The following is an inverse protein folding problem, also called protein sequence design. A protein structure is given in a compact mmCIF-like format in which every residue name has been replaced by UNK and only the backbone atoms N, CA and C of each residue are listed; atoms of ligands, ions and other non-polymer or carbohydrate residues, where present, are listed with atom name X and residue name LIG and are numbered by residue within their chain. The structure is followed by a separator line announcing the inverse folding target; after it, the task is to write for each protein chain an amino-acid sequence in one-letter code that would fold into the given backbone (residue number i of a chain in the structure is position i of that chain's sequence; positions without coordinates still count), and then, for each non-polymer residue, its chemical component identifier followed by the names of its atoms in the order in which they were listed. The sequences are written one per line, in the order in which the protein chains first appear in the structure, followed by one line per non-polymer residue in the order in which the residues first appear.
data_IF_973576399041
#
_entry.id   IF_973576399041
#
_cell.length_a   1.000
_cell.length_b   1.000
_cell.length_c   1.000
_cell.angle_alpha   90.00
_cell.angle_beta   90.00
_cell.angle_gamma   90.00
#
_symmetry.space_group_name_H-M   'P 1'
#
loop_
_entity.id
_entity.type
_entity.pdbx_description
1 polymer ?
#
# COMPACT_ATOMS: atom_id res chain seq x y z
N UNK A 1 6.99 7.04 -16.76
CA UNK A 1 6.38 8.16 -15.72
C UNK A 1 6.67 7.75 -14.33
N UNK A 2 6.97 6.80 -13.53
CA UNK A 2 7.63 6.41 -12.80
C UNK A 2 9.01 6.70 -12.42
N UNK A 3 9.75 6.08 -13.19
CA UNK A 3 11.14 6.50 -13.41
C UNK A 3 11.20 8.29 -13.48
N UNK A 4 10.85 9.27 -14.02
CA UNK A 4 10.72 10.97 -14.07
C UNK A 4 10.37 10.94 -12.54
N UNK A 5 9.19 10.93 -12.22
CA UNK A 5 8.71 11.57 -10.95
C UNK A 5 10.03 11.16 -9.53
N UNK A 6 10.59 9.82 -9.88
CA UNK A 6 11.75 9.22 -9.39
C UNK A 6 12.69 10.13 -9.18
N UNK A 7 13.09 10.61 -10.37
CA UNK A 7 14.69 11.75 -11.00
C UNK A 7 13.63 12.86 -10.14
N UNK A 8 12.69 13.50 -10.23
CA UNK A 8 12.12 14.96 -10.22
C UNK A 8 12.18 14.65 -8.29
N UNK A 9 11.85 14.29 -7.79
CA UNK A 9 11.74 14.12 -6.40
C UNK A 9 12.46 12.98 -5.63
N UNK A 10 13.51 12.80 -5.64
CA UNK A 10 14.32 11.40 -5.01
C UNK A 10 13.79 11.08 -3.65
N UNK A 11 13.32 11.49 -3.21
CA UNK A 11 12.96 11.33 -1.40
C UNK A 11 11.09 10.93 -1.46
N UNK A 12 10.74 11.12 -2.88
CA UNK A 12 9.11 10.99 -2.37
C UNK A 12 9.34 9.24 -2.70
N UNK A 13 8.27 8.94 -1.59
CA UNK A 13 7.69 7.51 -1.69
C UNK A 13 6.73 7.67 -2.26
N UNK A 14 6.14 6.36 -3.57
CA UNK A 14 5.46 6.53 -4.33
C UNK A 14 4.57 4.97 -4.41
N UNK A 15 3.20 5.34 -4.27
CA UNK A 15 2.02 4.17 -4.40
C UNK A 15 1.26 4.35 -5.62
N UNK A 16 1.42 3.60 -5.99
CA UNK A 16 0.45 3.08 -7.33
C UNK A 16 -0.85 2.57 -6.57
N UNK A 17 -2.26 3.54 -7.51
CA UNK A 17 -3.32 2.32 -7.42
C UNK A 17 -3.68 1.48 -8.29
N UNK A 18 -4.05 0.97 -8.01
CA UNK A 18 -4.68 -0.27 -9.17
C UNK A 18 -5.71 0.51 -9.82
N UNK A 19 -6.20 -0.02 -11.02
CA UNK A 19 -7.85 -0.02 -11.57
C UNK A 19 -8.59 -0.31 -10.66
N UNK A 20 -10.11 -0.13 -10.34
CA UNK A 20 -11.02 -0.46 -10.32
C UNK A 20 -11.44 -1.77 -11.04
N UNK A 21 -12.44 -2.37 -10.52
CA UNK A 21 -13.14 -3.33 -10.95
C UNK A 21 -14.51 -3.06 -12.16
N UNK A 22 -14.42 -2.53 -13.35
CA UNK A 22 -15.35 -2.18 -14.20
C UNK A 22 -16.27 -3.33 -15.10
N UNK A 23 -17.33 -3.45 -15.40
CA UNK A 23 -18.26 -4.31 -15.92
C UNK A 23 -18.63 -3.50 -17.21
N UNK A 24 -18.89 -4.67 -18.36
CA UNK A 24 -19.34 -4.60 -19.44
C UNK A 24 -20.22 -5.35 -19.74
N UNK A 25 -21.25 -5.29 -20.61
CA UNK A 25 -22.06 -6.21 -20.96
C UNK A 25 -21.71 -7.39 -21.73
N UNK A 26 -21.96 -8.63 -21.30
CA UNK A 26 -21.84 -10.05 -21.76
C UNK A 26 -23.24 -10.48 -21.97
N UNK A 27 -23.79 -10.61 -23.20
CA UNK A 27 -25.38 -11.51 -23.38
C UNK A 27 -26.33 -10.74 -22.32
N UNK A 28 -26.46 -11.21 -21.15
CA UNK A 28 -27.29 -10.99 -20.05
C UNK A 28 -26.60 -10.61 -19.09
N UNK A 29 -25.42 -10.62 -18.74
CA UNK A 29 -24.64 -10.35 -17.59
C UNK A 29 -23.88 -9.71 -17.65
N UNK A 30 -23.17 -8.71 -16.69
CA UNK A 30 -22.26 -7.74 -16.40
C UNK A 30 -21.09 -8.57 -16.08
N UNK A 31 -19.70 -8.33 -16.98
CA UNK A 31 -18.51 -9.45 -16.42
C UNK A 31 -17.24 -8.06 -16.40
N UNK A 32 -16.07 -8.53 -15.88
CA UNK A 32 -15.34 -7.40 -15.79
C UNK A 32 -14.74 -7.35 -16.99
N UNK A 33 -14.20 -5.91 -17.09
CA UNK A 33 -14.10 -5.35 -18.43
C UNK A 33 -12.88 -6.06 -19.35
N UNK A 34 -12.94 -6.66 -20.10
CA UNK A 34 -12.03 -7.52 -21.11
C UNK A 34 -10.36 -7.12 -20.44
N UNK A 35 -9.38 -7.76 -20.42
CA UNK A 35 -7.73 -7.10 -20.09
C UNK A 35 -7.77 -6.35 -18.74
N UNK A 36 -8.50 -6.42 -18.32
CA UNK A 36 -8.68 -5.25 -16.40
C UNK A 36 -7.79 -5.98 -15.64
N UNK A 37 -7.49 -7.41 -15.55
CA UNK A 37 -6.84 -7.79 -14.80
C UNK A 37 -5.56 -7.85 -15.52
N UNK A 38 -4.93 -7.95 -16.53
CA UNK A 38 -3.98 -7.92 -17.11
C UNK A 38 -3.42 -6.86 -17.03
N UNK A 39 -4.04 -5.46 -17.36
CA UNK A 39 -3.62 -4.32 -16.79
C UNK A 39 -3.27 -4.08 -15.73
N UNK A 40 -4.11 -3.96 -14.75
CA UNK A 40 -3.74 -4.45 -13.20
C UNK A 40 -2.39 -5.32 -12.63
N UNK A 41 -2.29 -6.24 -13.15
CA UNK A 41 -0.76 -7.11 -13.23
C UNK A 41 0.40 -6.58 -13.68
N UNK A 42 0.22 -5.89 -14.90
CA UNK A 42 1.18 -5.12 -15.33
C UNK A 42 1.74 -3.97 -14.54
N UNK A 43 0.78 -2.77 -14.01
CA UNK A 43 0.70 -1.93 -13.07
C UNK A 43 1.86 -2.22 -12.24
N UNK A 44 0.97 -3.12 -11.06
CA UNK A 44 1.21 -4.08 -10.23
C UNK A 44 3.42 -4.40 -10.33
N UNK A 45 3.28 -5.23 -11.32
CA UNK A 45 4.53 -5.14 -11.59
C UNK A 45 5.77 -4.28 -11.64
N UNK A 46 5.18 -3.20 -12.66
CA UNK A 46 5.68 -2.09 -12.91
C UNK A 46 6.00 -1.06 -11.42
N UNK A 47 5.01 -1.52 -10.24
CA UNK A 47 5.11 -0.39 -9.06
C UNK A 47 6.41 -1.28 -8.49
N UNK A 48 6.59 -2.49 -8.40
CA UNK A 48 7.35 -3.34 -7.42
C UNK A 48 9.03 -2.98 -8.21
N UNK A 49 8.87 -3.56 -9.34
CA UNK A 49 10.28 -3.49 -10.30
C UNK A 49 10.95 -2.11 -10.19
N UNK A 50 9.88 -1.25 -9.92
CA UNK A 50 10.61 0.33 -9.57
C UNK A 50 10.39 0.66 -8.16
N UNK A 51 10.55 0.07 -6.99
CA UNK A 51 10.33 0.02 -5.61
C UNK A 51 9.20 1.35 -5.35
N UNK A 52 8.15 0.37 -5.92
CA UNK A 52 6.86 1.46 -5.30
C UNK A 52 5.81 0.87 -4.52
N UNK A 53 4.94 1.65 -3.87
CA UNK A 53 3.56 0.81 -3.37
C UNK A 53 2.73 0.39 -4.34
N UNK A 54 2.38 -0.84 -4.48
CA UNK A 54 1.05 -0.89 -4.93
C UNK A 54 -0.46 -0.80 -4.12
N UNK A 55 -1.26 -0.59 -4.47
CA UNK A 55 -2.95 -0.74 -3.48
C UNK A 55 -3.77 -1.01 -4.22
N UNK A 56 -4.24 -2.18 -4.49
CA UNK A 56 -5.03 -3.21 -5.41
C UNK A 56 -6.12 -2.83 -5.28
N UNK A 57 -7.11 -1.48 -5.58
CA UNK A 57 -8.34 -1.41 -5.47
C UNK A 57 -9.69 -2.41 -6.01
N UNK A 58 -8.40 -3.45 -7.11
CA UNK A 58 -9.57 -4.34 -7.59
C UNK A 58 -9.99 -5.47 -7.02
N UNK A 59 -8.76 -6.19 -6.31
CA UNK A 59 -9.05 -7.00 -5.24
C UNK A 59 -9.69 -6.64 -3.90
N UNK A 60 -9.50 -5.19 -3.01
CA UNK A 60 -10.34 -4.49 -2.31
C UNK A 60 -11.61 -4.23 -2.63
N UNK A 61 -12.00 -4.56 -3.56
CA UNK A 61 -13.40 -3.90 -4.40
C UNK A 61 -14.49 -5.90 -4.01
N UNK A 62 -13.06 -7.01 -4.45
CA UNK A 62 -14.07 -7.85 -4.03
C UNK A 62 -13.19 -8.66 -5.20
N UNK A 63 -12.54 -8.43 -6.34
CA UNK A 63 -11.70 -9.10 -7.28
C UNK A 63 -13.08 -9.09 -8.87
N UNK A 64 -12.55 -10.19 -9.64
CA UNK A 64 -12.85 -10.65 -10.65
C UNK A 64 -14.79 -10.18 -10.14
N UNK A 65 -15.53 -9.43 -11.38
CA UNK A 65 -16.98 -9.39 -11.22
C UNK A 65 -17.64 -8.81 -9.83
N UNK A 66 -16.81 -7.69 -9.25
CA UNK A 66 -17.36 -7.18 -8.31
C UNK A 66 -17.53 -6.24 -8.54
N UNK A 67 -18.04 -5.03 -9.67
CA UNK A 67 -18.45 -4.17 -9.59
C UNK A 67 -20.18 -4.54 -9.96
N UNK A 68 -20.49 -5.72 -9.72
CA UNK A 68 -22.24 -5.80 -9.48
C UNK A 68 -22.71 -5.55 -8.56
N UNK A 69 -21.95 -6.04 -7.56
CA UNK A 69 -22.36 -6.26 -6.12
C UNK A 69 -22.42 -4.61 -5.63
N UNK A 70 -21.40 -3.61 -5.97
CA UNK A 70 -21.20 -2.46 -5.86
C UNK A 70 -22.47 -1.17 -6.51
N UNK A 71 -22.40 -2.22 -7.73
CA UNK A 71 -23.97 -1.46 -8.40
C UNK A 71 -25.68 -1.77 -7.40
N UNK A 72 -25.76 -3.32 -6.99
CA UNK A 72 -26.47 -3.60 -6.16
C UNK A 72 -26.55 -3.09 -4.38
N UNK A 73 -25.64 -2.77 -4.11
CA UNK A 73 -24.94 -2.05 -2.74
C UNK A 73 -26.81 -1.66 -2.22
N UNK A 74 -26.82 -1.27 -1.47
CA UNK A 74 -27.76 -0.49 -0.88
C UNK A 74 -26.99 0.53 0.55
N UNK A 75 -26.71 1.70 0.40
CA UNK A 75 -27.16 2.57 -0.62
C UNK A 75 -25.71 1.86 -1.73
N UNK A 76 -26.53 2.07 -3.12
CA UNK A 76 -24.91 1.84 -4.17
C UNK A 76 -24.04 2.48 -3.65
N UNK A 77 -22.81 1.67 -4.20
CA UNK A 77 -21.63 2.06 -4.26
C UNK A 77 -21.02 2.24 -5.42
N UNK A 78 -21.25 2.12 -6.70
CA UNK A 78 -21.43 2.23 -7.89
C UNK A 78 -22.32 2.89 -8.60
N UNK A 79 -22.43 3.16 -9.94
CA UNK A 79 -23.25 3.90 -10.43
C UNK A 79 -23.82 2.57 -11.78
N UNK A 80 -25.45 3.19 -12.33
CA UNK A 80 -25.93 1.90 -13.22
C UNK A 80 -24.78 2.07 -14.83
N UNK A 81 -23.65 2.57 -14.81
CA UNK A 81 -22.58 2.69 -15.45
C UNK A 81 -22.02 0.90 -15.45
N UNK A 82 -22.07 1.05 -14.53
CA UNK A 82 -20.59 -0.12 -13.92
C UNK A 82 -19.34 0.19 -14.30
N UNK A 83 -19.04 1.62 -14.65
CA UNK A 83 -18.04 2.24 -14.33
C UNK A 83 -17.23 3.00 -13.11
N UNK A 84 -18.58 4.08 -12.75
CA UNK A 84 -18.00 5.13 -11.96
C UNK A 84 -18.67 4.55 -10.65
N UNK A 85 -17.69 4.97 -9.61
CA UNK A 85 -17.91 5.05 -8.39
C UNK A 85 -19.37 6.18 -7.88
N UNK A 86 -20.16 5.72 -6.53
CA UNK A 86 -21.32 6.78 -6.43
C UNK A 86 -20.23 7.91 -5.44
N UNK A 87 -20.92 8.92 -5.38
CA UNK A 87 -19.91 10.02 -3.81
C UNK A 87 -20.13 8.93 -2.71
N UNK A 88 -21.16 7.99 -2.50
CA UNK A 88 -20.68 7.19 -1.09
C UNK A 88 -19.70 6.13 -1.70
N UNK A 89 -19.74 5.43 -2.56
CA UNK A 89 -18.73 4.52 -3.22
C UNK A 89 -17.20 5.31 -3.20
N UNK A 90 -16.78 6.08 -3.60
CA UNK A 90 -15.98 7.04 -3.36
C UNK A 90 -15.13 7.33 -2.31
N UNK A 91 -16.09 7.65 -1.53
CA UNK A 91 -16.02 7.84 0.13
C UNK A 91 -15.54 6.71 0.94
N UNK A 92 -16.10 5.48 0.50
CA UNK A 92 -15.63 3.90 1.07
C UNK A 92 -14.83 3.55 0.50
N UNK A 93 -14.24 3.51 -0.68
CA UNK A 93 -12.85 3.41 -1.65
C UNK A 93 -12.33 4.06 -0.65
N UNK A 94 -12.00 5.74 -0.69
CA UNK A 94 -10.69 6.50 0.49
C UNK A 94 -11.09 5.89 1.44
N UNK A 95 -11.44 5.42 2.59
CA UNK A 95 -11.45 5.14 3.68
C UNK A 95 -11.03 3.67 3.73
N UNK A 96 -10.97 2.82 2.74
CA UNK A 96 -10.38 1.67 2.89
C UNK A 96 -8.93 1.62 2.44
N UNK A 97 -8.62 2.80 1.55
CA UNK A 97 -7.22 3.13 1.50
C UNK A 97 -6.53 3.72 2.90
N UNK A 98 -7.17 4.73 3.05
CA UNK A 98 -6.64 5.60 4.64
C UNK A 98 -6.38 4.18 5.57
N UNK A 99 -7.18 3.28 5.59
CA UNK A 99 -7.14 2.25 6.74
C UNK A 99 -5.95 1.17 6.65
N UNK A 100 -5.66 1.18 5.33
CA UNK A 100 -4.20 0.29 4.91
C UNK A 100 -2.82 1.10 4.99
N UNK A 101 -3.18 2.38 4.10
CA UNK A 101 -1.98 3.09 5.14
C UNK A 101 -1.64 3.28 6.24
N UNK A 102 -2.65 3.73 6.91
CA UNK A 102 -2.94 3.57 8.58
C UNK A 102 -2.45 2.21 9.41
N UNK A 103 -2.74 1.09 8.76
CA UNK A 103 -2.19 -0.15 9.24
C UNK A 103 -0.67 0.09 9.04
N UNK A 104 -0.37 0.00 7.48
CA UNK A 104 1.14 0.13 7.29
C UNK A 104 2.06 1.22 8.09
N UNK A 105 1.70 2.30 7.75
CA UNK A 105 2.22 3.44 9.04
C UNK A 105 2.60 3.16 10.18
N UNK A 106 1.48 1.95 11.24
CA UNK A 106 1.90 1.65 12.69
C UNK A 106 2.33 0.85 12.41
N UNK A 107 2.77 -0.43 11.44
CA UNK A 107 3.58 -1.45 11.57
C UNK A 107 5.23 -0.91 11.23
N UNK A 108 5.45 0.35 10.39
CA UNK A 108 6.62 0.86 10.07
C UNK A 108 7.30 1.80 11.83
N UNK A 109 5.71 2.32 12.45
CA UNK A 109 6.26 3.11 13.81
C UNK A 109 6.96 1.96 14.39
N UNK A 110 6.52 0.75 15.05
CA UNK A 110 6.35 0.05 15.95
C UNK A 110 7.69 -0.87 14.94
N UNK A 111 8.50 -0.91 14.20
CA UNK A 111 9.62 -1.33 13.30
C UNK A 111 10.66 -0.47 13.99
N UNK A 112 10.79 0.59 13.34
CA UNK A 112 11.47 1.84 14.06
C UNK A 112 11.96 1.90 15.83
N UNK A 113 10.57 1.87 16.21
CA UNK A 113 10.93 2.05 17.68
C UNK A 113 11.80 0.76 18.45
N UNK A 114 11.84 -0.32 17.80
CA UNK A 114 12.24 -1.64 17.90
C UNK A 114 13.74 -1.58 17.53
N UNK A 115 14.13 -0.71 16.86
CA UNK A 115 15.99 -0.40 16.01
C UNK A 115 16.31 0.27 16.67
N UNK A 116 15.32 1.49 16.86
CA UNK A 116 16.10 2.65 18.27
C UNK A 116 16.22 2.19 20.05
N UNK A 117 15.24 1.12 20.46
CA UNK A 117 15.78 0.20 21.41
C UNK A 117 17.03 -0.56 21.33
N UNK A 118 16.90 -1.13 20.34
CA UNK A 118 17.84 -1.98 19.98
C UNK A 118 19.63 -1.54 19.74
N UNK A 119 19.57 0.16 18.95
CA UNK A 119 20.77 0.46 19.15
C UNK A 119 21.04 1.09 20.93
N UNK A 120 20.07 1.64 21.24
CA UNK A 120 20.10 2.46 22.33
C UNK A 120 21.22 0.91 23.73
N UNK A 121 20.31 -0.50 23.19
CA UNK A 121 20.89 -1.25 23.82
C UNK A 121 22.72 -1.58 23.78
N UNK A 122 23.17 -1.77 22.58
CA UNK A 122 24.58 -1.71 21.49
C UNK A 122 24.98 -0.58 22.35
N UNK A 123 24.52 0.47 22.48
CA UNK A 123 25.71 1.34 22.79
C UNK A 123 25.75 1.50 24.45
N UNK A 124 24.62 0.74 25.04
CA UNK A 124 24.78 0.64 26.53
C UNK A 124 25.91 -0.45 27.14
N UNK A 125 26.32 -1.53 25.93
CA UNK A 125 26.89 -2.38 26.23
C UNK A 125 28.40 -2.07 25.78
N UNK A 126 28.10 -1.47 24.84
CA UNK A 126 29.73 -0.74 24.20
C UNK A 126 30.40 0.34 25.51
N UNK A 127 29.70 0.85 26.11
CA UNK A 127 30.08 1.42 27.25
C UNK A 127 30.72 1.14 28.59
N UNK A 128 29.55 0.01 28.48
CA UNK A 128 29.89 -0.96 29.83
C UNK A 128 31.46 -1.62 29.20
N UNK A 129 31.80 -2.43 28.21
CA UNK A 129 33.05 -2.94 27.70
C UNK A 129 34.32 -2.17 27.87
N UNK A 130 34.14 -0.45 27.34
CA UNK A 130 34.75 0.90 27.34
C UNK A 130 35.52 0.98 28.53
N UNK A 131 34.23 0.85 29.75
CA UNK A 131 34.74 1.00 31.18
C UNK A 131 35.52 -0.02 31.80
N UNK A 132 35.34 -0.96 31.53
CA UNK A 132 35.88 -2.56 32.43
C UNK A 132 37.52 -2.46 31.19
N UNK A 133 37.80 -2.22 30.24
CA UNK A 133 38.99 -2.24 29.62
C UNK A 133 39.58 -1.27 30.42
N UNK A 134 38.93 0.45 30.65
CA UNK A 134 40.13 1.24 31.36
C UNK A 134 40.35 0.98 32.75
N UNK A 135 39.38 0.21 33.31
CA UNK A 135 39.81 0.22 34.58
C UNK A 135 40.97 -1.14 34.68
N UNK A 136 41.21 -2.00 33.76
CA UNK A 136 41.89 -3.14 33.79
C UNK A 136 43.89 -2.44 33.26
N UNK A 137 43.83 -1.36 32.93
CA UNK A 137 44.80 -1.01 32.86
C UNK A 137 45.83 -0.33 34.12
N UNK A 138 46.82 -1.37 34.65
CA UNK A 138 47.59 -1.18 35.04
C UNK A 138 48.25 0.56 35.61
N UNK A 139 47.98 1.44 36.88
CA UNK A 139 48.71 2.35 36.89
C UNK A 139 50.03 2.45 37.18
N UNK A 140 50.88 2.27 36.07
CA UNK A 140 52.50 2.14 36.58
C UNK A 140 52.90 3.28 36.67
#
# INVERSE_FOLDING_TARGET
QIALVKRLNPQASLVLIGPSDMATKDKTDYVTFPFLIEVRDVLKQAAFENDCGFWDIFEVMGGENSMQSWVDADPPLAAKDYVHFTPKGAKHVASLFYDAMMKDYQVYKDYNEQLRLRQLQLDSIQQLNDTLLNDSTPQT
#
